data_IF_351340557445
#
_entry.id   IF_351340557445
#
_cell.length_a   1.000
_cell.length_b   1.000
_cell.length_c   1.000
_cell.angle_alpha   90.00
_cell.angle_beta   90.00
_cell.angle_gamma   90.00
#
_symmetry.space_group_name_H-M   'P 1'
#
loop_
_entity.id
_entity.type
_entity.pdbx_description
1 polymer ?
#
# COMPACT_ATOMS: atom_id res chain seq x y z
N UNK A 1 28.31 6.43 15.40
CA UNK A 1 27.91 6.51 16.71
C UNK A 1 27.45 7.95 17.16
N UNK A 2 26.39 8.05 17.54
CA UNK A 2 25.65 9.38 17.98
C UNK A 2 25.82 10.88 16.65
N UNK A 3 25.46 10.23 15.46
CA UNK A 3 25.13 11.43 14.56
C UNK A 3 23.65 10.90 13.68
N UNK A 4 23.47 11.68 12.55
CA UNK A 4 22.61 12.23 12.24
C UNK A 4 21.09 12.02 13.01
N UNK A 5 19.85 12.66 13.53
CA UNK A 5 18.38 12.14 13.67
C UNK A 5 17.92 11.60 12.50
N UNK A 6 17.82 10.04 12.25
CA UNK A 6 17.15 9.50 10.58
C UNK A 6 15.70 9.46 10.40
N UNK A 7 15.08 9.54 11.59
CA UNK A 7 13.86 9.30 12.06
C UNK A 7 12.88 10.24 11.96
N UNK A 8 12.90 11.55 11.72
CA UNK A 8 12.17 12.17 11.27
C UNK A 8 11.97 12.84 9.81
N UNK A 9 12.62 12.41 8.93
CA UNK A 9 12.87 12.54 7.71
C UNK A 9 11.78 11.75 6.53
N UNK A 10 11.69 12.29 5.59
CA UNK A 10 10.66 11.97 4.71
C UNK A 10 11.75 10.67 4.56
N UNK A 11 10.83 9.04 3.76
CA UNK A 11 11.45 8.35 3.24
C UNK A 11 12.83 8.10 2.57
N UNK A 12 12.72 8.76 1.39
CA UNK A 12 13.78 9.33 0.45
C UNK A 12 14.51 10.04 0.87
N UNK A 13 14.55 11.14 1.51
CA UNK A 13 15.80 11.97 2.10
C UNK A 13 16.56 10.97 2.83
N UNK A 14 15.77 10.34 3.87
CA UNK A 14 16.42 8.92 5.00
C UNK A 14 17.52 8.23 3.96
N UNK A 15 16.85 8.14 2.93
CA UNK A 15 17.65 6.51 2.03
C UNK A 15 18.60 7.34 1.57
N UNK A 16 18.58 9.02 1.24
CA UNK A 16 19.94 9.28 0.95
C UNK A 16 20.67 9.74 1.91
N UNK A 17 20.55 10.33 2.60
CA UNK A 17 21.27 10.41 3.93
C UNK A 17 22.26 9.12 4.46
N UNK A 18 21.18 8.76 4.82
CA UNK A 18 22.30 6.91 5.09
C UNK A 18 23.02 6.54 4.08
N UNK A 19 23.00 6.75 2.66
CA UNK A 19 23.74 6.24 1.62
C UNK A 19 25.44 7.08 1.84
N UNK A 20 24.93 8.37 2.24
CA UNK A 20 26.19 9.70 2.22
C UNK A 20 26.80 9.28 3.30
N UNK A 21 26.17 8.93 4.94
CA UNK A 21 26.90 8.71 5.59
C UNK A 21 27.78 7.36 5.45
N UNK A 22 26.94 6.25 4.86
CA UNK A 22 27.83 5.06 4.63
C UNK A 22 29.37 5.52 3.63
N UNK A 23 29.20 6.25 2.69
CA UNK A 23 30.07 6.58 1.62
C UNK A 23 31.03 7.25 2.17
N UNK A 24 30.90 8.23 2.99
CA UNK A 24 31.54 9.10 3.82
C UNK A 24 32.65 8.43 5.23
N UNK A 25 31.94 7.16 5.57
CA UNK A 25 32.46 6.69 6.79
C UNK A 25 33.35 5.77 5.82
N UNK A 26 33.09 4.69 4.42
CA UNK A 26 33.88 4.19 4.11
C UNK A 26 35.51 5.40 3.08
N UNK A 27 35.36 6.77 3.47
CA UNK A 27 36.34 7.19 2.89
C UNK A 27 36.23 7.69 1.69
N UNK A 28 34.91 7.83 1.14
CA UNK A 28 34.30 8.76 0.06
C UNK A 28 34.05 9.76 -0.27
N UNK A 29 34.11 10.45 -1.29
CA UNK A 29 33.46 11.94 -1.02
C UNK A 29 31.73 11.42 -1.61
N UNK A 30 30.74 11.78 -1.11
CA UNK A 30 29.44 11.29 -1.71
C UNK A 30 28.93 12.33 -2.58
N UNK A 31 28.81 11.55 -3.75
CA UNK A 31 28.13 12.25 -4.87
C UNK A 31 26.97 13.01 -4.98
N UNK A 32 26.54 14.29 -5.06
CA UNK A 32 25.15 15.02 -5.02
C UNK A 32 23.98 14.40 -5.31
N UNK A 33 24.15 12.89 -6.43
CA UNK A 33 22.90 12.21 -6.47
C UNK A 33 23.46 10.85 -6.19
N UNK A 34 23.26 9.97 -5.86
CA UNK A 34 23.14 8.52 -6.06
C UNK A 34 22.81 7.68 -7.02
N UNK A 35 22.88 7.12 -8.26
CA UNK A 35 22.54 6.70 -9.38
C UNK A 35 21.51 5.60 -9.00
N UNK A 36 20.24 5.50 -9.77
CA UNK A 36 19.64 4.52 -9.58
C UNK A 36 19.52 3.20 -10.21
N UNK A 37 21.12 2.61 -9.57
CA UNK A 37 21.58 1.43 -10.34
C UNK A 37 21.90 0.52 -8.55
N UNK A 38 21.79 -0.94 -9.10
CA UNK A 38 21.94 -2.06 -8.52
C UNK A 38 23.20 -2.58 -8.11
N UNK A 39 24.70 -2.55 -7.33
CA UNK A 39 24.47 -1.88 -5.70
C UNK A 39 24.27 -0.44 -6.07
N UNK A 40 23.77 0.68 -4.94
CA UNK A 40 23.46 1.73 -5.75
C UNK A 40 25.24 2.46 -4.96
N UNK A 41 26.20 1.67 -3.90
CA UNK A 41 27.66 2.40 -4.11
C UNK A 41 28.05 1.02 -4.41
N UNK A 42 28.23 1.66 -5.64
CA UNK A 42 29.02 0.38 -7.24
C UNK A 42 30.63 0.26 -6.78
N UNK A 43 31.31 1.15 -6.27
CA UNK A 43 32.42 1.13 -6.24
C UNK A 43 33.18 0.14 -4.78
N UNK A 44 32.31 0.01 -4.02
CA UNK A 44 32.51 -1.11 -2.36
C UNK A 44 31.70 -1.99 -2.93
N UNK A 45 30.66 -2.01 -3.84
CA UNK A 45 29.58 -3.18 -4.03
C UNK A 45 29.10 -3.47 -2.92
N UNK A 46 28.06 -2.15 -2.35
CA UNK A 46 27.71 -2.16 -1.37
C UNK A 46 25.87 -1.59 -1.41
N UNK A 47 24.66 -2.41 -1.21
CA UNK A 47 23.53 -1.97 -0.58
C UNK A 47 23.35 -1.22 0.88
N UNK A 48 23.06 -0.06 0.62
CA UNK A 48 22.53 0.49 2.20
C UNK A 48 21.29 0.45 2.72
N UNK A 49 20.71 -0.21 3.91
CA UNK A 49 19.58 -0.39 3.94
C UNK A 49 19.08 0.48 5.48
N UNK A 50 18.22 1.19 6.01
CA UNK A 50 18.10 1.96 7.60
C UNK A 50 16.80 1.17 7.95
N UNK A 51 17.07 0.21 9.21
CA UNK A 51 16.32 -0.48 9.45
C UNK A 51 15.84 -0.16 11.14
N UNK A 52 14.36 -0.06 11.08
CA UNK A 52 14.10 0.11 12.87
C UNK A 52 13.19 -1.46 13.06
N UNK A 53 12.88 -2.26 12.76
CA UNK A 53 12.69 -3.82 12.92
C UNK A 53 13.04 -5.09 12.03
N UNK A 54 13.13 -6.01 12.63
CA UNK A 54 13.05 -7.37 11.67
C UNK A 54 13.21 -7.09 10.49
N UNK A 55 11.98 -6.60 10.03
CA UNK A 55 11.81 -7.15 8.71
C UNK A 55 12.45 -6.25 7.30
N UNK A 56 13.78 -6.65 6.85
CA UNK A 56 14.03 -6.19 5.88
C UNK A 56 13.70 -6.36 4.80
N UNK A 57 13.41 -5.05 3.60
CA UNK A 57 13.06 -5.09 2.40
C UNK A 57 13.85 -4.90 1.53
N UNK A 58 13.59 -5.84 0.27
CA UNK A 58 14.81 -5.73 -1.02
C UNK A 58 13.38 -5.74 -2.18
N UNK A 59 13.85 -4.32 -2.86
CA UNK A 59 12.70 -4.02 -3.88
C UNK A 59 13.10 -4.52 -4.91
N UNK A 60 12.78 -5.52 -5.58
CA UNK A 60 12.83 -5.48 -7.43
C UNK A 60 13.98 -6.40 -7.65
N UNK A 61 14.77 -7.06 -6.80
CA UNK A 61 15.56 -8.50 -6.87
C UNK A 61 15.71 -9.32 -5.98
N UNK A 62 16.45 -10.54 -5.81
CA UNK A 62 16.74 -11.15 -4.84
C UNK A 62 18.14 -10.73 -4.16
N UNK A 63 18.32 -11.46 -3.33
CA UNK A 63 19.86 -11.21 -2.56
C UNK A 63 21.09 -11.50 -3.41
N UNK A 64 21.83 -10.61 -3.58
CA UNK A 64 23.35 -10.65 -4.60
C UNK A 64 23.83 -11.21 -3.78
N UNK A 65 24.54 -12.55 -3.61
CA UNK A 65 25.64 -13.09 -3.15
C UNK A 65 26.43 -12.20 -2.83
N UNK A 66 27.15 -11.89 -3.97
CA UNK A 66 28.51 -11.23 -4.15
C UNK A 66 28.72 -9.95 -3.73
N UNK A 67 27.62 -9.10 -3.65
CA UNK A 67 27.24 -8.29 -2.72
C UNK A 67 27.08 -7.75 -1.41
N UNK A 68 27.90 -6.76 -0.75
CA UNK A 68 27.71 -6.35 0.77
C UNK A 68 26.47 -5.76 1.14
N UNK A 69 25.97 -5.70 2.43
CA UNK A 69 24.42 -4.78 2.76
C UNK A 69 25.19 -4.78 3.93
N UNK A 70 24.80 -2.97 4.02
CA UNK A 70 24.92 -2.47 5.59
C UNK A 70 23.48 -1.93 6.08
N UNK A 71 23.28 -2.33 6.86
CA UNK A 71 21.88 -2.13 7.77
C UNK A 71 22.33 -1.54 9.14
N UNK A 72 21.61 -0.30 8.82
CA UNK A 72 21.74 0.96 9.59
C UNK A 72 20.69 0.44 11.00
N UNK A 73 20.83 0.46 11.89
CA UNK A 73 19.89 -0.06 12.97
C UNK A 73 19.85 1.53 13.68
N UNK A 74 18.08 1.94 13.48
CA UNK A 74 17.79 2.95 14.03
C UNK A 74 16.83 2.31 15.54
N UNK A 75 16.69 3.33 16.27
CA UNK A 75 15.95 3.44 17.36
C UNK A 75 16.25 4.89 18.45
N UNK A 76 14.81 4.86 18.64
CA UNK A 76 14.64 6.34 18.57
C UNK A 76 14.99 7.59 17.98
N UNK A 77 15.13 7.59 16.58
CA UNK A 77 15.08 7.94 15.47
C UNK A 77 17.10 8.12 15.40
N UNK A 78 17.68 7.61 15.87
CA UNK A 78 19.19 7.68 15.75
C UNK A 78 19.56 6.06 15.22
N UNK A 79 20.74 6.23 14.76
CA UNK A 79 21.16 5.40 14.34
C UNK A 79 22.03 4.61 15.59
N UNK A 80 21.99 3.15 16.30
CA UNK A 80 22.29 2.72 17.98
C UNK A 80 23.50 1.68 17.12
N UNK A 81 23.38 0.83 16.19
CA UNK A 81 24.23 0.22 15.45
C UNK A 81 23.96 -0.04 14.00
N UNK A 82 25.62 -0.53 13.35
CA UNK A 82 25.68 -0.55 12.42
C UNK A 82 26.24 -2.86 11.69
N UNK A 83 24.95 -3.26 10.86
CA UNK A 83 25.46 -4.45 10.83
C UNK A 83 25.58 -4.49 9.13
N UNK A 84 27.13 -5.17 8.89
CA UNK A 84 27.91 -5.33 7.74
C UNK A 84 27.52 -6.27 7.11
N UNK A 85 26.87 -7.52 6.34
CA UNK A 85 26.42 -8.65 6.12
C UNK A 85 26.92 -8.73 4.75
N UNK A 86 27.25 -9.98 4.26
CA UNK A 86 27.49 -10.77 2.85
C UNK A 86 26.16 -11.16 2.37
N UNK A 87 26.04 -10.62 1.03
CA UNK A 87 24.90 -11.61 0.46
C UNK A 87 24.54 -12.71 0.87
N UNK A 88 25.70 -13.28 0.62
CA UNK A 88 25.09 -15.08 1.08
C UNK A 88 25.15 -15.32 2.07
N UNK A 89 24.95 -14.94 3.03
CA UNK A 89 24.86 -15.00 4.49
C UNK A 89 23.40 -14.70 4.70
N UNK A 90 23.09 -13.44 4.20
CA UNK A 90 21.90 -12.73 4.14
C UNK A 90 20.58 -13.38 3.57
N UNK A 91 20.98 -14.16 2.11
CA UNK A 91 20.46 -14.69 1.49
C UNK A 91 19.00 -15.81 2.73
N UNK A 92 20.44 -16.61 3.84
CA UNK A 92 19.82 -17.32 4.61
C UNK A 92 18.65 -16.78 5.29
N UNK A 93 18.30 -15.36 5.47
CA UNK A 93 16.88 -15.06 5.98
C UNK A 93 15.89 -15.03 4.84
N UNK A 94 16.03 -15.51 3.90
CA UNK A 94 15.18 -15.67 2.91
C UNK A 94 14.36 -17.04 3.00
N UNK A 95 13.42 -17.04 4.23
CA UNK A 95 12.51 -17.98 4.32
C UNK A 95 11.77 -18.11 3.72
N UNK A 96 11.31 -17.46 2.35
CA UNK A 96 10.00 -17.61 1.54
C UNK A 96 10.79 -17.91 0.50
N UNK A 97 11.88 -17.59 -0.08
CA UNK A 97 12.52 -17.70 -1.65
C UNK A 97 11.34 -16.86 -2.88
N UNK A 98 10.70 -16.17 -2.27
CA UNK A 98 9.76 -15.36 -3.76
C UNK A 98 9.44 -14.04 -2.93
N UNK A 99 9.83 -13.54 -4.38
CA UNK A 99 9.35 -12.29 -5.00
C UNK A 99 7.97 -11.63 -4.82
N UNK A 100 7.64 -11.09 -3.70
CA UNK A 100 6.26 -10.56 -3.82
C UNK A 100 5.76 -9.50 -4.45
N UNK A 101 4.78 -9.49 -5.30
CA UNK A 101 4.63 -8.53 -6.38
C UNK A 101 3.37 -7.85 -6.47
N UNK A 102 3.85 -6.12 -6.26
CA UNK A 102 2.50 -4.99 -6.38
C UNK A 102 2.02 -4.37 -7.23
N UNK A 103 0.75 -4.46 -7.75
CA UNK A 103 0.67 -3.62 -8.58
C UNK A 103 0.27 -2.18 -8.38
N UNK A 104 0.86 -0.82 -9.18
CA UNK A 104 0.47 0.17 -9.11
C UNK A 104 0.12 0.94 -10.33
N UNK A 105 -1.05 2.06 -9.61
CA UNK A 105 -1.53 3.09 -10.81
C UNK A 105 -1.09 4.17 -10.02
N UNK A 106 -1.31 5.28 -11.09
CA UNK A 106 -1.61 6.82 -10.62
C UNK A 106 -3.28 7.70 -11.72
N UNK A 107 -3.95 8.55 -11.21
CA UNK A 107 -4.43 8.75 -11.99
C UNK A 107 -4.22 9.71 -13.25
N UNK A 108 -5.02 9.56 -14.28
CA UNK A 108 -4.79 9.54 -15.69
C UNK A 108 -4.71 11.32 -15.67
N UNK A 109 -5.11 12.36 -15.13
CA UNK A 109 -5.67 13.49 -15.78
C UNK A 109 -5.06 14.98 -13.95
N UNK A 110 -4.71 14.17 -13.39
CA UNK A 110 -4.45 14.80 -12.03
C UNK A 110 -6.23 15.70 -11.82
N UNK A 111 -7.26 14.76 -12.47
CA UNK A 111 -8.28 15.38 -11.84
C UNK A 111 -8.92 15.92 -11.04
N UNK A 112 -9.10 17.08 -10.59
CA UNK A 112 -9.45 17.23 -9.09
C UNK A 112 -11.42 17.01 -8.90
N UNK A 113 -11.68 16.53 -8.18
CA UNK A 113 -12.92 16.34 -7.68
C UNK A 113 -12.98 14.47 -7.72
N UNK A 114 -14.33 14.50 -6.88
CA UNK A 114 -15.29 13.47 -6.44
C UNK A 114 -16.13 12.53 -8.16
N UNK A 115 -15.92 11.23 -8.19
CA UNK A 115 -16.11 10.93 -9.23
C UNK A 115 -16.44 9.39 -9.23
N UNK A 116 -18.10 9.08 -9.73
CA UNK A 116 -18.54 7.87 -10.03
C UNK A 116 -17.99 7.67 -11.89
N UNK A 117 -17.26 6.46 -12.00
CA UNK A 117 -16.54 6.08 -13.09
C UNK A 117 -17.58 5.16 -13.82
N UNK A 118 -17.73 4.31 -12.91
CA UNK A 118 -18.48 2.86 -13.66
C UNK A 118 -19.91 3.25 -13.58
N UNK A 119 -20.91 3.57 -14.81
CA UNK A 119 -22.31 3.66 -14.59
C UNK A 119 -23.35 2.68 -13.69
N UNK A 120 -22.65 1.75 -13.93
CA UNK A 120 -23.40 0.21 -13.14
C UNK A 120 -21.97 -0.75 -12.94
N UNK A 121 -22.47 -1.31 -11.82
CA UNK A 121 -21.92 -2.89 -11.77
C UNK A 121 -21.40 -3.82 -12.50
N UNK A 122 -20.72 -4.61 -13.13
CA UNK A 122 -20.28 -5.83 -14.02
C UNK A 122 -21.58 -6.67 -14.13
N UNK A 123 -21.45 -7.37 -15.40
CA UNK A 123 -22.81 -8.11 -15.66
C UNK A 123 -23.43 -9.25 -14.60
N UNK A 124 -21.96 -9.71 -14.30
CA UNK A 124 -21.45 -11.14 -13.65
C UNK A 124 -22.12 -10.38 -12.21
N UNK A 125 -21.57 -9.29 -11.67
CA UNK A 125 -21.92 -8.97 -10.22
C UNK A 125 -23.76 -8.92 -9.98
N UNK A 126 -23.89 -8.15 -11.36
CA UNK A 126 -25.45 -7.81 -11.24
C UNK A 126 -26.25 -8.96 -11.34
N UNK A 127 -25.79 -10.03 -12.14
CA UNK A 127 -26.61 -11.33 -12.12
C UNK A 127 -26.01 -12.63 -11.16
N UNK A 128 -25.41 -12.28 -10.25
CA UNK A 128 -25.02 -13.06 -9.18
C UNK A 128 -25.26 -12.61 -8.05
N UNK A 129 -25.66 -10.78 -7.42
CA UNK A 129 -25.91 -10.75 -6.58
C UNK A 129 -26.88 -9.74 -6.15
N UNK A 130 -27.84 -9.45 -7.35
CA UNK A 130 -28.98 -8.42 -7.74
C UNK A 130 -28.91 -7.04 -6.62
N UNK A 131 -27.61 -6.08 -7.05
CA UNK A 131 -27.34 -5.39 -5.76
C UNK A 131 -28.81 -4.53 -5.80
N UNK A 132 -28.90 -3.33 -4.87
CA UNK A 132 -29.92 -2.69 -4.69
C UNK A 132 -29.41 -1.54 -3.89
N UNK A 133 -30.16 -0.04 -3.96
CA UNK A 133 -30.04 1.15 -3.09
C UNK A 133 -29.42 0.95 -1.86
N UNK A 134 -30.14 -0.03 -1.43
CA UNK A 134 -30.13 -0.29 0.11
C UNK A 134 -29.96 -1.67 0.70
N UNK A 135 -29.51 -2.04 1.60
CA UNK A 135 -28.72 -3.01 2.18
C UNK A 135 -29.99 -3.08 3.68
N UNK A 136 -30.18 -4.71 4.18
CA UNK A 136 -30.70 -4.69 5.29
C UNK A 136 -29.79 -4.94 6.61
N UNK A 137 -30.53 -4.17 7.73
CA UNK A 137 -29.92 -3.58 9.20
C UNK A 137 -28.89 -5.30 9.09
N UNK A 138 -27.23 -4.94 10.04
CA UNK A 138 -27.38 -6.06 10.53
C UNK A 138 -26.29 -6.85 9.79
N UNK A 139 -25.86 -6.27 8.60
CA UNK A 139 -24.87 -6.86 7.38
C UNK A 139 -23.50 -6.38 8.07
N UNK A 140 -22.67 -7.69 8.36
CA UNK A 140 -21.38 -7.38 8.42
C UNK A 140 -20.83 -6.79 7.37
N UNK A 141 -19.55 -6.70 7.70
CA UNK A 141 -18.80 -6.21 6.54
C UNK A 141 -17.80 -7.71 6.12
N UNK A 142 -17.45 -8.33 6.83
CA UNK A 142 -16.56 -9.61 6.52
C UNK A 142 -17.36 -10.96 6.21
N UNK A 143 -18.61 -10.84 5.94
CA UNK A 143 -19.50 -12.07 5.44
C UNK A 143 -19.51 -12.09 3.85
N UNK A 144 -19.62 -13.31 3.35
CA UNK A 144 -19.75 -13.46 1.95
C UNK A 144 -20.83 -12.51 1.33
N UNK A 145 -20.50 -11.85 -0.06
CA UNK A 145 -21.84 -11.16 -0.15
C UNK A 145 -22.84 -12.54 -0.43
N UNK A 146 -24.28 -11.56 -0.17
CA UNK A 146 -25.13 -12.45 -0.81
C UNK A 146 -26.37 -11.80 -1.39
N UNK A 147 -27.28 -12.36 -2.46
CA UNK A 147 -28.16 -11.77 -3.39
C UNK A 147 -28.91 -11.11 -2.35
N UNK A 148 -29.17 -9.77 -2.66
CA UNK A 148 -29.84 -8.77 -1.92
C UNK A 148 -29.87 -7.79 -1.04
N UNK A 149 -28.14 -8.23 -0.61
CA UNK A 149 -27.64 -7.67 0.77
C UNK A 149 -26.55 -6.82 0.60
N UNK A 150 -25.97 -6.51 -1.23
CA UNK A 150 -25.55 -5.71 -1.94
C UNK A 150 -25.58 -4.32 -2.24
N UNK A 151 -24.55 -3.14 -2.09
CA UNK A 151 -25.12 -2.29 -2.95
C UNK A 151 -25.04 -1.88 -4.56
N UNK A 152 -25.83 -1.10 -4.66
CA UNK A 152 -24.96 -1.09 -6.17
C UNK A 152 -24.13 -0.08 -6.19
N UNK A 153 -23.45 0.20 -7.03
CA UNK A 153 -22.10 0.67 -7.34
C UNK A 153 -22.77 2.54 -7.22
N UNK A 154 -23.87 2.95 -7.60
CA UNK A 154 -24.53 4.25 -7.50
C UNK A 154 -24.47 4.43 -6.15
N UNK A 155 -24.91 3.69 -5.35
CA UNK A 155 -25.40 3.66 -3.73
C UNK A 155 -24.28 3.90 -3.07
N UNK A 156 -22.71 3.05 -3.33
CA UNK A 156 -22.24 3.12 -2.74
C UNK A 156 -21.34 4.74 -3.22
N UNK A 157 -21.23 4.99 -3.95
CA UNK A 157 -20.43 6.61 -4.30
C UNK A 157 -21.46 7.69 -3.38
N UNK A 158 -22.56 7.30 -3.51
CA UNK A 158 -23.79 8.50 -2.50
C UNK A 158 -23.65 8.02 -1.40
N UNK A 159 -23.12 7.23 -0.55
CA UNK A 159 -23.33 7.12 0.61
C UNK A 159 -21.59 7.53 0.82
N UNK A 160 -20.42 7.01 0.18
CA UNK A 160 -19.63 7.29 0.77
C UNK A 160 -19.19 9.04 0.39
N UNK A 161 -19.44 9.86 -0.45
CA UNK A 161 -19.70 11.54 -0.98
C UNK A 161 -19.47 12.10 0.04
N UNK A 162 -20.66 11.99 1.54
CA UNK A 162 -20.32 12.85 2.12
C UNK A 162 -19.38 12.72 3.34
N UNK A 163 -18.40 12.04 2.93
CA UNK A 163 -17.07 11.78 3.85
C UNK A 163 -15.97 12.51 3.00
N UNK A 164 -16.10 12.82 2.29
CA UNK A 164 -15.58 14.03 1.39
C UNK A 164 -15.81 15.79 2.56
N UNK A 165 -14.79 16.24 2.32
CA UNK A 165 -14.28 17.84 3.84
C UNK A 165 -14.09 16.96 5.20
N UNK A 166 -14.66 15.71 5.12
CA UNK A 166 -14.25 15.37 6.53
C UNK A 166 -12.49 15.51 6.82
N UNK A 167 -11.89 15.60 8.25
CA UNK A 167 -10.86 15.72 9.03
C UNK A 167 -10.73 14.39 10.23
N UNK A 168 -9.71 14.10 9.98
CA UNK A 168 -9.16 12.94 11.41
C UNK A 168 -7.80 13.16 11.54
N UNK A 169 -8.18 12.91 13.04
CA UNK A 169 -6.46 12.86 13.54
C UNK A 169 -5.68 11.50 12.80
N UNK A 170 -4.55 12.52 12.12
CA UNK A 170 -3.29 11.91 11.48
C UNK A 170 -2.22 11.16 13.00
N UNK A 171 -2.19 9.77 12.56
CA UNK A 171 -1.61 9.01 13.86
C UNK A 171 0.13 9.12 13.80
N UNK A 172 0.82 10.39 12.61
CA UNK A 172 1.73 10.80 12.15
C UNK A 172 2.12 9.86 10.91
N UNK A 173 3.70 10.65 10.96
CA UNK A 173 4.16 10.61 9.09
C UNK A 173 4.15 8.66 8.53
N UNK A 174 4.79 8.05 9.52
CA UNK A 174 5.15 6.56 9.31
C UNK A 174 3.59 5.37 9.13
N UNK A 175 2.71 6.35 9.94
CA UNK A 175 1.37 5.52 10.16
C UNK A 175 0.25 5.36 9.22
N UNK A 176 0.83 5.01 8.43
CA UNK A 176 -0.11 5.09 6.78
C UNK A 176 -1.21 4.22 6.93
N UNK A 177 -1.12 2.72 7.84
CA UNK A 177 -2.14 1.78 7.59
C UNK A 177 -2.78 2.66 8.60
N UNK A 178 -2.72 2.49 9.54
CA UNK A 178 -4.01 3.76 10.78
C UNK A 178 -4.30 4.25 10.11
N UNK A 179 -3.92 5.27 9.04
CA UNK A 179 -5.13 5.77 8.34
C UNK A 179 -6.09 5.60 7.57
N UNK A 180 -5.07 4.13 6.64
CA UNK A 180 -6.48 4.11 6.08
C UNK A 180 -7.63 2.92 6.90
N UNK A 181 -7.19 2.26 7.84
CA UNK A 181 -8.12 1.95 9.33
C UNK A 181 -8.84 2.96 9.26
N UNK A 182 -8.85 4.03 9.29
CA UNK A 182 -9.71 4.85 9.44
C UNK A 182 -10.89 5.39 9.12
N UNK A 183 -10.06 5.33 7.72
CA UNK A 183 -11.12 5.13 6.39
C UNK A 183 -11.75 4.39 6.07
N UNK A 184 -11.69 3.20 6.79
CA UNK A 184 -12.12 2.16 6.27
C UNK A 184 -13.37 1.91 7.10
N UNK A 185 -12.86 2.53 8.48
CA UNK A 185 -13.97 2.49 9.89
C UNK A 185 -15.12 3.63 9.58
N UNK A 186 -15.22 4.54 8.60
CA UNK A 186 -15.86 5.52 7.91
C UNK A 186 -16.70 5.27 7.08
N UNK A 187 -15.93 4.44 6.13
CA UNK A 187 -16.92 3.92 4.86
C UNK A 187 -17.66 2.48 5.61
N UNK A 188 -17.41 1.68 6.62
CA UNK A 188 -18.31 0.92 6.91
C UNK A 188 -19.65 1.47 7.40
N UNK A 189 -19.18 2.31 8.36
CA UNK A 189 -19.99 3.46 8.71
C UNK A 189 -21.38 4.02 7.85
N UNK A 190 -20.70 4.58 6.78
CA UNK A 190 -21.27 5.24 5.84
C UNK A 190 -22.16 4.25 4.99
N UNK A 191 -21.95 3.44 4.52
CA UNK A 191 -22.75 2.29 4.07
C UNK A 191 -23.53 1.55 4.80
N UNK A 192 -23.93 1.43 5.94
CA UNK A 192 -25.14 0.80 7.15
C UNK A 192 -24.69 -0.05 7.15
N UNK A 193 -23.36 -0.33 7.44
CA UNK A 193 -22.65 -2.08 7.45
C UNK A 193 -22.92 -2.57 9.52
N UNK A 194 -23.01 -3.18 10.45
CA UNK A 194 -23.37 -3.46 11.49
C UNK A 194 -21.98 -3.12 12.60
N UNK A 195 -20.54 -3.00 11.70
CA UNK A 195 -19.45 -2.56 12.72
C UNK A 195 -18.54 -2.70 11.70
N UNK A 196 -17.28 -1.81 12.02
CA UNK A 196 -16.23 -2.13 11.53
C UNK A 196 -15.14 -3.77 11.68
N UNK A 197 -14.85 -4.03 10.56
CA UNK A 197 -14.17 -5.19 10.58
C UNK A 197 -13.24 -5.32 9.68
N UNK A 198 -11.91 -5.95 9.74
CA UNK A 198 -10.75 -6.24 9.04
C UNK A 198 -10.59 -8.08 9.10
N UNK A 199 -10.54 -8.58 8.00
CA UNK A 199 -9.86 -10.39 8.18
C UNK A 199 -8.85 -10.43 7.44
N UNK A 200 -8.31 -9.22 7.29
CA UNK A 200 -6.86 -8.84 6.15
C UNK A 200 -6.81 -9.70 4.64
N UNK A 201 -7.94 -10.09 4.06
CA UNK A 201 -8.03 -10.74 2.87
C UNK A 201 -9.02 -9.35 1.80
N UNK A 202 -8.49 -9.72 0.63
CA UNK A 202 -9.10 -8.66 -0.12
C UNK A 202 -10.50 -9.29 -0.82
N UNK A 203 -11.34 -8.19 -1.14
CA UNK A 203 -11.31 -7.02 -0.82
C UNK A 203 -11.97 -6.96 0.69
N UNK A 204 -11.14 -5.13 1.13
CA UNK A 204 -11.55 -4.57 2.25
C UNK A 204 -12.98 -4.68 3.44
N UNK A 205 -14.06 -4.69 2.10
CA UNK A 205 -15.30 -5.25 2.75
C UNK A 205 -15.87 -6.03 2.22
N UNK A 206 -15.60 -7.35 2.26
CA UNK A 206 -15.97 -8.72 1.22
C UNK A 206 -17.40 -8.51 1.08
N UNK A 207 -18.39 -8.21 1.94
CA UNK A 207 -19.92 -8.35 2.39
C UNK A 207 -20.50 -7.30 1.05
N UNK A 208 -19.30 -6.27 0.82
CA UNK A 208 -19.67 -5.49 -0.38
C UNK A 208 -18.72 -5.43 -1.80
N UNK A 209 -18.01 -6.33 -1.68
CA UNK A 209 -16.79 -6.26 -2.61
C UNK A 209 -16.58 -5.19 -3.19
N UNK A 210 -15.47 -4.45 -2.01
CA UNK A 210 -15.54 -3.22 -1.97
C UNK A 210 -13.81 -3.26 -1.16
N UNK A 211 -13.40 -2.68 -2.16
CA UNK A 211 -12.04 -2.77 -1.36
C UNK A 211 -11.80 -0.47 -1.46
N UNK A 212 -11.26 -0.13 -0.10
CA UNK A 212 -10.76 0.94 0.27
C UNK A 212 -9.89 1.28 0.13
N UNK A 213 -9.46 2.47 -0.50
CA UNK A 213 -8.05 2.83 -0.57
C UNK A 213 -7.44 4.26 0.21
N UNK A 214 -7.20 4.75 1.29
CA UNK A 214 -6.53 6.14 0.95
C UNK A 214 -5.33 6.62 0.43
N UNK A 215 -5.34 8.12 -0.47
CA UNK A 215 -4.39 8.18 -1.10
C UNK A 215 -4.22 9.53 -0.90
N UNK A 216 -3.08 9.56 -0.02
CA UNK A 216 -2.29 11.17 0.52
C UNK A 216 -1.40 11.40 -0.83
N UNK A 217 -0.95 10.26 -1.68
CA UNK A 217 0.29 10.77 -2.87
C UNK A 217 -0.24 10.17 -3.67
N UNK A 218 -0.39 10.81 -5.33
CA UNK A 218 -0.14 10.38 -6.21
C UNK A 218 -0.32 8.83 -6.69
N UNK A 219 -0.01 8.49 -6.15
CA UNK A 219 0.74 6.31 -6.06
C UNK A 219 -0.46 5.54 -5.52
N UNK A 220 -1.30 4.74 -6.46
CA UNK A 220 -2.15 4.15 -5.78
C UNK A 220 -1.23 2.47 -5.18
N UNK A 221 -0.99 1.91 -4.41
CA UNK A 221 -0.80 0.45 -3.94
C UNK A 221 -2.15 -0.56 -4.35
N UNK A 222 -2.24 -0.58 -5.36
CA UNK A 222 -3.28 -1.85 -6.25
C UNK A 222 -3.08 -3.10 -4.99
N UNK A 223 -2.04 -3.39 -4.30
CA UNK A 223 -2.02 -4.84 -3.66
C UNK A 223 -1.75 -5.63 -4.54
N UNK A 224 -1.91 -7.02 -4.41
CA UNK A 224 -1.41 -8.04 -5.41
C UNK A 224 -2.26 -8.45 -6.45
N UNK A 225 -3.66 -8.01 -6.22
CA UNK A 225 -4.36 -8.14 -7.46
C UNK A 225 -4.45 -7.50 -8.62
N UNK A 226 -4.62 -7.58 -9.70
CA UNK A 226 -4.54 -6.48 -10.62
C UNK A 226 -6.55 -6.04 -10.82
N UNK A 227 -6.62 -4.76 -11.05
CA UNK A 227 -8.42 -4.07 -11.05
C UNK A 227 -9.19 -5.40 -12.13
N UNK A 228 -8.42 -5.08 -12.92
CA UNK A 228 -8.82 -5.91 -14.28
C UNK A 228 -8.84 -6.99 -14.37
N UNK A 229 -8.09 -8.37 -13.83
CA UNK A 229 -8.04 -9.60 -14.02
C UNK A 229 -9.55 -10.06 -14.21
N UNK A 230 -9.26 -10.97 -15.27
CA UNK A 230 -10.61 -11.98 -14.56
C UNK A 230 -10.30 -13.20 -13.71
N UNK A 231 -9.26 -13.22 -12.95
CA UNK A 231 -9.16 -14.32 -12.18
C UNK A 231 -9.87 -14.28 -11.05
N UNK A 232 -10.52 -15.68 -10.76
CA UNK A 232 -11.74 -15.89 -9.77
C UNK A 232 -11.05 -15.26 -8.29
N UNK A 233 -12.47 -15.00 -7.60
CA UNK A 233 -11.65 -14.32 -6.62
C UNK A 233 -11.97 -14.98 -5.65
N UNK A 234 -11.07 -15.91 -4.71
CA UNK A 234 -10.66 -16.48 -3.91
C UNK A 234 -11.91 -16.21 -2.52
N UNK A 235 -12.05 -15.16 -2.42
CA UNK A 235 -12.45 -14.63 -0.90
C UNK A 235 -14.20 -14.84 -0.83
N UNK A 236 -14.48 -14.53 -2.18
CA UNK A 236 -16.13 -15.24 -3.19
C UNK A 236 -15.68 -16.57 -3.43
N UNK A 237 -15.18 -17.52 -2.96
CA UNK A 237 -14.89 -18.67 -3.75
C UNK A 237 -14.89 -19.26 -5.08
N UNK A 238 -14.72 -17.99 -5.52
CA UNK A 238 -13.94 -17.85 -7.47
C UNK A 238 -16.08 -17.46 -8.15
N UNK A 239 -17.23 -17.32 -7.39
CA UNK A 239 -17.82 -17.00 -7.87
C UNK A 239 -18.42 -15.76 -8.56
N UNK A 240 -16.78 -15.12 -8.32
CA UNK A 240 -16.90 -13.86 -9.26
C UNK A 240 -15.28 -13.40 -9.44
N UNK A 241 -15.12 -12.64 -10.52
CA UNK A 241 -13.12 -12.73 -10.94
C UNK A 241 -13.18 -10.98 -9.99
N UNK A 242 -12.13 -11.10 -9.88
CA UNK A 242 -11.22 -9.79 -9.68
C UNK A 242 -11.88 -8.47 -9.67
N UNK A 243 -12.08 -8.34 -11.48
CA UNK A 243 -12.80 -7.20 -11.94
C UNK A 243 -14.32 -6.95 -11.51
N UNK A 244 -14.77 -7.94 -10.72
CA UNK A 244 -16.31 -7.55 -10.33
C UNK A 244 -16.18 -7.32 -9.03
N UNK A 245 -14.93 -7.00 -8.03
CA UNK A 245 -14.33 -6.07 -7.57
C UNK A 245 -14.24 -4.24 -7.61
N UNK A 246 -15.51 -3.54 -6.46
CA UNK A 246 -14.92 -2.16 -6.57
C UNK A 246 -14.31 -1.94 -5.80
N UNK A 247 -13.69 -0.44 -6.42
CA UNK A 247 -12.88 0.74 -5.60
C UNK A 247 -13.53 1.93 -5.32
N UNK A 248 -13.18 1.82 -3.79
CA UNK A 248 -13.21 3.54 -3.34
C UNK A 248 -12.03 3.89 -2.89
N UNK A 249 -11.58 4.93 -3.52
CA UNK A 249 -10.41 5.01 -3.60
C UNK A 249 -10.63 7.26 -3.01
N UNK A 250 -10.18 7.02 -2.27
CA UNK A 250 -10.17 8.73 -1.28
C UNK A 250 -8.34 9.16 -1.52
N UNK A 251 -8.98 10.17 -1.82
CA UNK A 251 -8.01 10.96 -1.68
C UNK A 251 -8.21 12.22 -0.67
N UNK A 252 -7.12 12.41 -0.25
CA UNK A 252 -6.86 13.44 1.17
C UNK A 252 -5.54 14.51 0.69
N UNK A 253 -5.25 15.01 1.68
CA UNK A 253 -4.29 15.85 2.27
C UNK A 253 -3.97 16.50 3.50
N UNK A 254 -2.33 16.26 3.98
CA UNK A 254 -2.39 16.38 5.37
C UNK A 254 -2.53 17.88 5.30
N UNK A 255 -2.55 18.43 6.82
CA UNK A 255 -2.43 19.45 7.88
C UNK A 255 -2.41 19.20 9.03
N UNK A 256 -0.83 19.74 9.28
CA UNK A 256 0.08 19.59 10.29
C UNK A 256 -0.81 17.90 11.30
N UNK A 257 -1.56 17.88 12.59
CA UNK A 257 -1.90 16.41 12.96
C UNK A 257 -3.53 16.03 12.69
N UNK A 258 -3.65 16.32 11.70
CA UNK A 258 -5.16 16.01 10.63
C UNK A 258 -4.40 15.68 9.15
N UNK A 259 -5.44 14.86 8.96
CA UNK A 259 -5.78 14.63 7.10
C UNK A 259 -7.23 15.10 6.94
N UNK A 260 -7.56 15.56 6.17
CA UNK A 260 -9.14 16.10 5.38
C UNK A 260 -9.13 15.05 4.06
N UNK A 261 -10.37 14.63 3.68
CA UNK A 261 -10.50 13.34 2.48
C UNK A 261 -11.00 14.83 1.51
N UNK A 262 -10.52 15.00 0.30
CA UNK A 262 -10.66 16.11 -0.92
C UNK A 262 -11.39 15.20 -1.86
N UNK A 263 -11.51 14.02 -2.41
CA UNK A 263 -12.12 13.72 -3.16
C UNK A 263 -12.19 11.94 -3.14
N UNK A 264 -13.61 11.61 -3.72
CA UNK A 264 -13.35 9.87 -4.20
C UNK A 264 -13.54 9.49 -5.46
N UNK A 265 -12.94 8.76 -6.02
CA UNK A 265 -13.03 7.74 -6.78
C UNK A 265 -13.84 6.62 -6.71
N UNK A 266 -15.06 6.37 -7.37
CA UNK A 266 -15.49 4.96 -7.47
C UNK A 266 -15.82 4.47 -8.55
N UNK A 267 -15.35 3.19 -9.06
CA UNK A 267 -15.48 2.29 -10.19
C UNK A 267 -15.09 1.04 -10.16
N UNK A 268 -15.95 0.25 -10.85
CA UNK A 268 -15.18 -1.20 -10.51
C UNK A 268 -13.84 -1.66 -11.22
N UNK A 269 -13.47 -3.14 -11.13
CA UNK A 269 -11.82 -3.40 -11.51
C UNK A 269 -11.61 -3.48 -12.55
N UNK A 270 -13.35 -3.56 -13.55
CA UNK A 270 -13.37 -3.67 -15.13
C UNK A 270 -12.98 -2.69 -15.62
N UNK A 271 -13.47 -1.56 -14.94
CA UNK A 271 -13.37 0.23 -15.70
C UNK A 271 -12.33 0.83 -15.08
N UNK A 272 -11.41 -0.09 -14.48
CA UNK A 272 -10.22 0.71 -12.99
C UNK A 272 -9.58 1.26 -14.21
N UNK A 273 -8.88 0.97 -15.32
CA UNK A 273 -8.09 1.73 -15.73
C UNK A 273 -8.45 2.61 -17.27
N UNK A 274 -9.72 3.02 -17.00
CA UNK A 274 -10.45 4.30 -17.86
C UNK A 274 -10.12 5.51 -16.81
N UNK A 275 -10.01 5.49 -15.97
CA UNK A 275 -9.19 6.43 -14.57
C UNK A 275 -7.81 6.76 -13.93
N UNK A 276 -7.55 5.40 -14.03
CA UNK A 276 -6.48 5.30 -13.66
C UNK A 276 -5.21 4.62 -14.71
N UNK A 277 -4.21 5.27 -15.00
CA UNK A 277 -2.84 4.60 -15.43
C UNK A 277 -2.25 3.63 -14.44
N UNK A 278 -1.95 2.90 -15.02
CA UNK A 278 -0.75 1.39 -14.48
C UNK A 278 0.51 1.95 -14.87
N UNK A 279 1.41 1.95 -13.90
CA UNK A 279 2.63 2.32 -14.10
C UNK A 279 3.41 1.59 -15.44
N UNK A 280 3.54 2.24 -16.44
CA UNK A 280 4.63 1.65 -17.74
C UNK A 280 5.94 1.25 -17.66
N UNK A 281 6.62 1.55 -16.37
CA UNK A 281 7.78 0.75 -15.86
C UNK A 281 7.59 -1.26 -15.60
N UNK A 282 8.03 -1.72 -14.46
CA UNK A 282 7.72 -2.97 -13.96
C UNK A 282 6.77 -2.14 -13.84
N UNK A 283 6.04 -3.44 -13.93
CA UNK A 283 4.14 -3.39 -14.12
C UNK A 283 3.80 -3.73 -12.49
N UNK A 284 3.98 -4.49 -12.08
CA UNK A 284 4.66 -4.69 -10.12
C UNK A 284 6.12 -4.45 -10.06
N UNK A 285 5.79 -3.80 -9.09
CA UNK A 285 7.01 -3.69 -7.74
C UNK A 285 6.83 -5.40 -7.20
N UNK A 286 8.05 -5.42 -7.00
CA UNK A 286 8.38 -7.05 -6.45
C UNK A 286 8.96 -6.91 -4.92
N UNK A 287 8.82 -7.23 -3.86
CA UNK A 287 9.59 -7.27 -2.55
C UNK A 287 9.74 -8.99 -2.28
N UNK A 288 11.40 -8.96 -1.72
CA UNK A 288 11.75 -9.85 -0.81
C UNK A 288 11.48 -9.38 0.47
N UNK A 289 11.24 -10.31 1.66
CA UNK A 289 10.95 -9.92 2.89
C UNK A 289 12.03 -10.68 3.50
N UNK A 290 13.06 -10.49 4.05
CA UNK A 290 13.82 -10.81 5.15
C UNK A 290 13.46 -10.81 6.43
N UNK A 291 13.07 -11.66 7.11
CA UNK A 291 13.12 -11.77 8.75
C UNK A 291 14.31 -11.95 9.67
N UNK A 292 15.27 -10.82 9.64
CA UNK A 292 16.63 -10.25 10.76
C UNK A 292 16.55 -11.03 11.75
N UNK A 293 17.69 -11.64 12.11
CA UNK A 293 17.48 -11.77 13.83
C UNK A 293 17.59 -10.16 14.81
N UNK A 294 15.87 -10.82 15.45
CA UNK A 294 16.08 -9.86 16.49
C UNK A 294 17.22 -9.63 17.54
N UNK A 295 17.93 -10.01 17.76
CA UNK A 295 19.40 -10.01 18.43
C UNK A 295 19.89 -8.09 17.96
N UNK A 296 20.03 -8.41 16.66
CA UNK A 296 20.49 -7.30 16.06
C UNK A 296 19.61 -5.43 16.26
N UNK A 297 18.15 -5.71 17.46
CA UNK A 297 17.57 -4.65 17.55
C UNK A 297 17.35 -4.79 18.89
N UNK A 298 18.15 -5.27 20.07
CA UNK A 298 18.08 -5.51 21.37
C UNK A 298 19.34 -4.83 21.77
#
# INVERSE_FOLDING_TARGET
>A
MGRPDLGNLPVRTRSKVAKTLVCQALGYVAPASFQKVNPRLRHANVDVYSQQSTNLQIWNQEVDSARRYVVLIIKDDVITDVKVIAGADLAQFDTTGTLTSKFQANRINDRAGSMLVSAVDTPAFVTRFAPSSSIPQGVSPVVPPTQGKVLDIAAVYHRLLPLIGRSYSDPGQTQERNRGSVVHKEACSALGLSHYADHGQFPDILSQLLEVKLQLARTIDLGLELPESPTPLASANGVVSVRDVRYAIFYGTRTGPSFQLTDLVVVTGHDFFKEFRQFAGKVSNSKLQLRLDAAWFT
#
